data_IF_475326997801
#
_entry.id   IF_475326997801
#
_cell.length_a   1.000
_cell.length_b   1.000
_cell.length_c   1.000
_cell.angle_alpha   90.00
_cell.angle_beta   90.00
_cell.angle_gamma   90.00
#
_symmetry.space_group_name_H-M   'P 1'
#
loop_
_entity.id
_entity.type
_entity.pdbx_description
1 polymer ?
#
# COMPACT_ATOMS: atom_id res chain seq x y z
N UNK A 1 -16.83 34.80 28.74
CA UNK A 1 -16.41 34.56 27.04
C UNK A 1 -17.70 32.87 26.45
N UNK A 2 -18.34 33.22 26.01
CA UNK A 2 -19.40 32.21 25.25
C UNK A 2 -19.00 32.11 23.43
N UNK A 3 -18.85 30.69 23.57
CA UNK A 3 -18.49 30.66 21.88
C UNK A 3 -19.67 29.57 21.35
N UNK A 4 -20.87 30.08 20.66
CA UNK A 4 -21.46 29.22 19.93
C UNK A 4 -21.20 28.86 18.84
N UNK A 5 -21.21 27.60 18.17
CA UNK A 5 -21.20 27.18 16.89
C UNK A 5 -21.84 27.87 16.10
N UNK A 6 -22.05 27.74 14.65
CA UNK A 6 -23.08 27.83 13.89
C UNK A 6 -23.71 26.53 12.87
N UNK A 7 -25.15 26.64 13.12
CA UNK A 7 -25.54 25.57 13.41
C UNK A 7 -26.29 25.56 11.28
N UNK A 8 -25.44 24.50 10.45
CA UNK A 8 -26.03 24.46 9.41
C UNK A 8 -27.75 23.82 8.97
N UNK A 9 -28.04 25.03 8.14
CA UNK A 9 -29.70 24.70 7.79
C UNK A 9 -29.98 23.57 6.91
N UNK A 10 -31.25 23.06 7.31
CA UNK A 10 -32.04 22.37 6.93
C UNK A 10 -32.79 22.53 5.47
N UNK A 11 -32.44 22.27 4.19
CA UNK A 11 -33.50 22.55 3.14
C UNK A 11 -34.19 21.26 2.96
N UNK A 12 -35.44 21.35 3.37
CA UNK A 12 -37.05 20.87 3.47
C UNK A 12 -37.23 21.05 1.74
N UNK A 13 -37.23 19.35 0.61
CA UNK A 13 -37.84 19.13 -0.51
C UNK A 13 -38.37 18.06 -0.65
N UNK A 14 -39.25 18.10 -0.22
CA UNK A 14 -40.82 17.10 -0.77
C UNK A 14 -40.94 15.85 -0.82
N UNK A 15 -42.00 15.48 -0.18
CA UNK A 15 -42.30 13.92 -0.79
C UNK A 15 -42.93 13.34 -1.61
N UNK A 16 -42.79 12.06 -2.55
CA UNK A 16 -43.40 11.33 -2.60
C UNK A 16 -43.45 9.54 -2.90
N UNK A 17 -44.44 9.35 -2.91
CA UNK A 17 -44.60 7.96 -2.31
C UNK A 17 -44.14 6.99 -3.37
N UNK A 18 -43.84 6.02 -3.15
CA UNK A 18 -44.35 4.71 -4.09
C UNK A 18 -43.45 4.37 -5.20
N UNK A 19 -42.57 2.91 -5.03
CA UNK A 19 -43.31 1.41 -4.86
C UNK A 19 -42.08 0.76 -5.00
N UNK A 20 -42.04 -0.36 -4.74
CA UNK A 20 -41.27 -1.81 -4.68
C UNK A 20 -41.20 -2.28 -5.54
N UNK A 21 -39.72 -2.55 -6.26
CA UNK A 21 -39.24 -3.25 -7.11
C UNK A 21 -37.73 -3.72 -7.02
N UNK A 22 -37.43 -4.42 -6.21
CA UNK A 22 -36.10 -5.24 -6.44
C UNK A 22 -35.96 -6.07 -7.60
N UNK A 23 -35.00 -6.06 -8.03
CA UNK A 23 -34.24 -7.50 -8.70
C UNK A 23 -32.93 -7.64 -8.03
N UNK A 24 -32.96 -8.82 -7.59
CA UNK A 24 -31.32 -9.88 -7.17
C UNK A 24 -30.55 -9.14 -7.57
N UNK A 25 -29.29 -9.61 -6.36
CA UNK A 25 -28.33 -9.61 -6.74
C UNK A 25 -27.54 -10.72 -8.05
N UNK A 26 -27.09 -10.04 -8.91
CA UNK A 26 -26.25 -11.20 -10.01
C UNK A 26 -24.88 -11.79 -9.51
N UNK A 27 -25.15 -12.95 -8.78
CA UNK A 27 -24.23 -14.11 -8.75
C UNK A 27 -23.09 -14.53 -9.28
N UNK A 28 -22.20 -13.30 -10.05
CA UNK A 28 -21.07 -14.30 -11.52
C UNK A 28 -20.09 -15.25 -10.27
N UNK A 29 -20.70 -16.21 -10.49
CA UNK A 29 -20.30 -17.57 -10.56
C UNK A 29 -18.86 -17.25 -10.84
N UNK A 30 -17.72 -16.95 -10.60
CA UNK A 30 -16.45 -16.92 -11.08
C UNK A 30 -15.61 -18.76 -10.76
N UNK A 31 -16.41 -19.43 -11.06
CA UNK A 31 -15.21 -20.92 -11.23
C UNK A 31 -14.41 -20.44 -12.35
N UNK A 32 -13.20 -20.13 -11.40
CA UNK A 32 -11.91 -21.18 -12.54
C UNK A 32 -11.03 -20.95 -11.07
N UNK A 33 -10.44 -22.29 -10.92
CA UNK A 33 -8.49 -22.22 -10.35
C UNK A 33 -8.10 -22.01 -11.77
N UNK A 34 -7.10 -21.04 -11.50
CA UNK A 34 -6.41 -20.20 -11.88
C UNK A 34 -4.89 -20.68 -11.92
N UNK A 35 -4.10 -21.58 -12.09
CA UNK A 35 -3.21 -22.34 -12.06
C UNK A 35 -1.80 -20.63 -11.12
N UNK A 36 -0.49 -20.98 -10.70
CA UNK A 36 0.34 -19.73 -10.56
C UNK A 36 0.70 -19.11 -11.34
N UNK A 37 0.30 -17.79 -11.70
CA UNK A 37 0.11 -17.05 -13.06
C UNK A 37 1.51 -16.17 -12.22
N UNK A 38 2.25 -16.22 -12.33
CA UNK A 38 3.96 -15.43 -12.22
C UNK A 38 2.99 -14.06 -12.91
N UNK A 39 3.78 -13.16 -11.14
CA UNK A 39 3.32 -11.81 -11.65
C UNK A 39 3.54 -10.91 -12.88
N UNK A 40 3.34 -10.69 -13.93
CA UNK A 40 3.16 -10.00 -14.92
C UNK A 40 3.16 -8.01 -14.16
N UNK A 41 3.96 -7.71 -14.49
CA UNK A 41 3.94 -6.44 -13.76
C UNK A 41 3.09 -5.78 -14.82
N UNK A 42 1.86 -5.58 -13.96
CA UNK A 42 0.62 -4.81 -14.62
C UNK A 42 0.82 -3.24 -15.19
N UNK A 43 0.59 -2.65 -16.64
CA UNK A 43 1.22 -1.33 -16.89
C UNK A 43 -0.22 -0.86 -16.63
N UNK A 44 -0.81 -0.66 -15.74
CA UNK A 44 -2.34 0.10 -15.90
C UNK A 44 -1.67 1.21 -15.10
N UNK A 45 -1.12 1.42 -15.74
CA UNK A 45 -0.82 3.47 -15.66
C UNK A 45 -1.70 4.07 -14.90
N UNK A 46 -2.59 4.41 -13.74
CA UNK A 46 -3.59 5.76 -13.58
C UNK A 46 -3.21 6.19 -11.85
N UNK A 47 -2.98 7.57 -12.36
CA UNK A 47 -2.84 9.08 -11.47
C UNK A 47 -2.18 8.37 -10.34
N UNK A 48 -0.40 9.54 -10.19
CA UNK A 48 -0.35 9.36 -9.15
C UNK A 48 1.44 9.11 -9.00
N UNK A 49 2.56 9.74 -9.26
CA UNK A 49 3.59 9.38 -9.46
C UNK A 49 4.53 9.15 -8.38
N UNK A 50 3.92 8.25 -7.77
CA UNK A 50 4.63 7.23 -6.03
C UNK A 50 5.86 6.92 -6.91
N UNK A 51 6.63 7.49 -7.27
CA UNK A 51 8.11 7.30 -7.71
C UNK A 51 9.35 6.11 -7.47
N UNK A 52 8.55 5.18 -7.17
CA UNK A 52 9.12 3.87 -6.59
C UNK A 52 8.70 3.98 -5.12
N UNK A 53 7.96 4.73 -4.44
CA UNK A 53 7.91 4.79 -3.04
C UNK A 53 6.89 4.41 -2.29
N UNK A 54 6.12 3.60 -2.92
CA UNK A 54 4.88 2.88 -2.68
C UNK A 54 5.45 1.46 -1.64
N UNK A 55 4.39 0.98 -0.81
CA UNK A 55 4.38 -0.28 -0.30
C UNK A 55 4.95 -1.26 -0.78
N UNK A 56 3.91 -1.50 -2.62
CA UNK A 56 4.01 -2.57 -3.50
C UNK A 56 5.98 -2.63 -3.87
N UNK A 57 6.56 -1.32 -4.03
CA UNK A 57 8.22 -1.37 -3.98
C UNK A 57 8.61 -2.00 -3.10
N UNK A 58 8.78 -1.83 -2.43
CA UNK A 58 9.23 -2.03 -0.65
C UNK A 58 9.13 -3.33 -0.98
N UNK A 59 8.14 -4.11 -0.93
CA UNK A 59 7.79 -5.54 -0.58
C UNK A 59 8.25 -6.24 -1.85
N UNK A 60 8.38 -5.61 -2.88
CA UNK A 60 8.96 -6.26 -4.02
C UNK A 60 10.82 -6.55 -3.17
N UNK A 61 11.06 -5.53 -2.64
CA UNK A 61 12.83 -5.10 -2.63
C UNK A 61 12.94 -6.11 -1.19
N UNK A 62 12.44 -5.77 -0.27
CA UNK A 62 12.14 -7.02 0.49
C UNK A 62 12.37 -8.01 -0.08
N UNK A 63 11.69 -9.04 -0.23
CA UNK A 63 11.30 -10.15 -0.95
C UNK A 63 13.27 -10.29 -1.79
N UNK A 64 13.02 -9.77 -2.94
CA UNK A 64 14.56 -10.33 -3.21
C UNK A 64 15.56 -9.99 -2.11
N UNK A 65 15.82 -9.00 -1.03
CA UNK A 65 16.24 -9.55 -0.10
C UNK A 65 16.85 -10.55 0.54
N UNK A 66 15.55 -10.93 1.08
CA UNK A 66 15.66 -11.77 1.69
C UNK A 66 15.77 -13.06 1.25
N UNK A 67 15.55 -13.29 -0.28
CA UNK A 67 15.49 -14.84 -0.53
C UNK A 67 17.10 -14.77 -1.32
N UNK A 68 17.56 -13.90 -1.79
CA UNK A 68 19.46 -13.61 -2.05
C UNK A 68 20.02 -13.79 -0.35
N UNK A 69 19.85 -13.40 0.86
CA UNK A 69 20.38 -13.55 2.16
C UNK A 69 20.28 -14.91 2.73
N UNK A 70 19.20 -15.38 2.64
CA UNK A 70 18.62 -16.58 3.41
C UNK A 70 18.43 -16.12 4.36
N UNK A 71 19.40 -16.07 5.44
CA UNK A 71 18.97 -15.16 6.63
C UNK A 71 19.76 -13.82 7.00
N UNK A 72 18.71 -13.01 7.48
CA UNK A 72 18.83 -11.95 7.33
C UNK A 72 17.81 -10.57 8.71
N UNK A 73 18.47 -9.79 8.75
CA UNK A 73 17.66 -8.85 9.99
C UNK A 73 17.11 -7.50 9.36
N UNK A 74 16.03 -7.21 10.49
CA UNK A 74 15.31 -6.05 9.90
C UNK A 74 16.44 -5.31 9.28
N UNK A 75 17.25 -4.74 10.75
CA UNK A 75 17.70 -3.76 10.56
C UNK A 75 18.93 -3.48 9.12
N UNK A 76 19.37 -4.39 8.65
CA UNK A 76 20.07 -5.15 7.85
C UNK A 76 19.36 -4.59 6.74
N UNK A 77 18.25 -5.21 6.22
CA UNK A 77 17.66 -4.79 5.23
C UNK A 77 17.04 -3.77 4.91
N UNK A 78 17.00 -3.10 6.23
CA UNK A 78 16.01 -1.23 6.20
C UNK A 78 17.30 -0.51 5.65
N UNK A 79 18.63 -0.60 6.31
CA UNK A 79 19.72 0.16 6.31
C UNK A 79 20.81 0.08 4.58
N UNK A 80 20.66 -1.09 4.23
CA UNK A 80 20.85 -1.36 2.45
C UNK A 80 19.54 -0.66 1.85
N UNK A 81 17.90 -1.00 1.78
CA UNK A 81 17.29 -0.14 1.33
C UNK A 81 17.08 1.28 1.04
N UNK A 82 17.05 1.73 2.08
CA UNK A 82 17.61 2.96 2.75
C UNK A 82 18.87 3.50 1.85
N UNK A 83 20.14 2.82 1.74
CA UNK A 83 21.44 3.10 0.89
C UNK A 83 21.06 3.20 -0.21
N UNK A 84 20.27 1.98 -0.79
CA UNK A 84 20.23 1.81 -2.51
C UNK A 84 19.35 3.30 -3.13
N UNK A 85 18.32 3.30 -2.27
CA UNK A 85 17.42 4.59 -2.28
C UNK A 85 17.88 5.90 -2.54
N UNK A 86 18.80 5.95 -1.57
CA UNK A 86 19.32 7.40 -1.39
C UNK A 86 19.88 7.39 -2.19
N UNK A 87 21.21 6.67 -2.86
CA UNK A 87 22.36 6.76 -3.78
C UNK A 87 21.75 6.61 -5.08
N UNK A 88 20.39 5.63 -5.11
CA UNK A 88 19.72 6.12 -6.61
C UNK A 88 19.41 7.20 -6.79
N UNK A 89 18.98 8.07 -5.90
CA UNK A 89 18.36 9.78 -6.32
C UNK A 89 19.44 10.92 -5.62
N UNK A 90 20.46 10.67 -5.73
CA UNK A 90 22.08 11.58 -6.06
C UNK A 90 21.92 12.86 -5.66
N UNK A 91 20.62 13.59 -6.22
CA UNK A 91 20.24 15.06 -5.93
C UNK A 91 18.90 15.58 -5.72
N UNK A 92 19.18 15.01 -4.12
CA UNK A 92 17.59 15.35 -3.21
C UNK A 92 18.16 15.88 -1.87
N UNK A 93 17.61 17.34 -1.51
CA UNK A 93 18.02 18.15 0.10
C UNK A 93 17.83 16.96 1.00
N UNK A 94 18.62 17.17 2.13
CA UNK A 94 18.91 16.39 3.09
C UNK A 94 17.80 15.92 4.22
N UNK A 95 16.21 17.00 3.83
CA UNK A 95 14.95 16.95 4.71
C UNK A 95 14.47 15.74 3.59
N UNK A 96 14.56 15.13 2.13
CA UNK A 96 13.86 14.50 1.97
C UNK A 96 14.47 12.84 2.35
N UNK A 97 15.80 12.85 2.61
CA UNK A 97 16.85 11.71 2.80
C UNK A 97 16.20 11.03 3.95
N UNK A 98 16.16 12.08 4.93
CA UNK A 98 15.31 11.97 6.56
C UNK A 98 13.93 10.97 6.23
N UNK A 99 12.94 12.00 5.84
CA UNK A 99 11.73 11.49 5.32
C UNK A 99 11.52 9.70 4.32
N UNK A 100 12.74 9.87 3.66
CA UNK A 100 12.69 8.62 3.01
C UNK A 100 13.08 7.17 3.75
N UNK A 101 13.71 8.12 4.62
CA UNK A 101 14.57 6.70 5.23
C UNK A 101 13.49 6.47 6.28
N UNK A 102 12.40 7.34 7.45
CA UNK A 102 11.51 6.71 7.91
C UNK A 102 10.08 6.02 7.64
N UNK A 103 10.19 6.70 6.23
CA UNK A 103 9.62 5.77 5.08
C UNK A 103 9.52 4.40 4.64
N UNK A 104 11.03 4.38 4.51
CA UNK A 104 11.51 2.86 4.47
C UNK A 104 11.29 2.18 5.59
N UNK A 105 11.63 2.33 6.59
CA UNK A 105 11.79 1.31 7.86
C UNK A 105 10.32 1.13 8.24
N UNK A 106 9.58 2.06 7.91
CA UNK A 106 7.99 1.59 7.87
C UNK A 106 7.19 0.59 6.84
N UNK A 107 7.77 0.89 5.64
CA UNK A 107 7.42 -0.32 4.72
C UNK A 107 8.35 -1.46 5.10
N UNK A 108 9.04 -1.29 5.09
CA UNK A 108 9.82 -2.90 5.57
C UNK A 108 9.17 -4.08 6.57
N UNK A 109 8.86 -3.20 7.94
CA UNK A 109 8.40 -3.55 8.86
C UNK A 109 6.93 -4.36 8.16
N UNK A 110 6.50 -3.04 7.41
CA UNK A 110 5.01 -4.12 6.88
C UNK A 110 5.05 -5.35 6.03
N UNK A 111 6.09 -5.24 4.96
CA UNK A 111 6.49 -6.40 4.39
C UNK A 111 7.10 -7.81 5.37
N UNK A 112 7.89 -7.34 5.99
CA UNK A 112 8.14 -8.58 6.94
C UNK A 112 7.13 -9.08 7.57
N UNK A 113 6.50 -8.12 8.25
CA UNK A 113 5.24 -8.85 9.31
C UNK A 113 4.04 -9.93 8.31
N UNK A 114 3.92 -9.47 6.93
CA UNK A 114 2.94 -10.19 6.30
C UNK A 114 3.86 -11.34 5.71
N UNK A 115 4.98 -11.37 5.00
CA UNK A 115 5.46 -12.61 4.70
C UNK A 115 5.69 -13.31 5.83
N UNK A 116 6.11 -13.02 6.63
CA UNK A 116 5.99 -14.16 8.30
C UNK A 116 4.22 -14.25 7.91
N UNK A 117 3.55 -13.73 8.25
CA UNK A 117 1.80 -13.74 8.63
C UNK A 117 1.53 -15.01 7.06
N UNK A 118 1.84 -14.78 6.07
CA UNK A 118 1.90 -15.56 5.29
C UNK A 118 2.96 -17.70 5.32
N UNK A 119 3.52 -17.50 6.18
CA UNK A 119 4.49 -18.62 6.54
C UNK A 119 5.45 -18.90 5.42
N UNK A 120 5.81 -17.71 4.30
CA UNK A 120 7.03 -17.50 3.77
C UNK A 120 8.08 -17.37 4.29
N UNK A 121 8.36 -16.39 5.41
CA UNK A 121 9.64 -16.26 6.11
C UNK A 121 9.63 -16.70 7.46
N UNK A 122 10.50 -16.96 8.36
CA UNK A 122 10.73 -17.27 9.48
C UNK A 122 11.59 -16.49 10.33
N UNK A 123 11.00 -16.18 11.79
CA UNK A 123 11.59 -15.15 12.51
C UNK A 123 12.68 -16.23 13.00
#
# INVERSE_FOLDING_TARGET
>A
MIISTPQRIANSGSVLIGNPYTPAPAMVTQTHIAEAAGWVPSKRSKKGDKNGKGLRHFSMKVCEKVQRKGTTSYNEVADELVSEFTNSNNHLAADSQAYDQKNIRRRVYDALNVLMAMNIISK
#
